data_IF_912595398388
#
_entry.id   IF_912595398388
#
_cell.length_a   1.000
_cell.length_b   1.000
_cell.length_c   1.000
_cell.angle_alpha   90.00
_cell.angle_beta   90.00
_cell.angle_gamma   90.00
#
_symmetry.space_group_name_H-M   'P 1'
#
loop_
_entity.id
_entity.type
_entity.pdbx_description
1 polymer ?
#
# COMPACT_ATOMS: atom_id res chain seq x y z
N UNK A 1 -21.71 -12.32 2.81
CA UNK A 1 -20.48 -11.85 2.76
C UNK A 1 -20.30 -10.13 2.53
N UNK A 2 -19.81 -9.71 3.40
CA UNK A 2 -18.68 -8.29 2.44
C UNK A 2 -17.95 -8.47 2.18
N UNK A 3 -17.92 -7.41 0.95
CA UNK A 3 -17.02 -7.55 -0.63
C UNK A 3 -15.50 -7.66 0.10
N UNK A 4 -14.42 -8.39 -0.25
CA UNK A 4 -13.16 -7.94 0.13
C UNK A 4 -12.27 -7.60 -1.19
N UNK A 5 -11.31 -6.44 -0.88
CA UNK A 5 -9.81 -6.17 -1.77
C UNK A 5 -9.59 -7.49 -2.65
N UNK A 6 -9.54 -8.53 -2.10
CA UNK A 6 -9.66 -9.61 -2.42
C UNK A 6 -10.51 -10.48 -3.33
N UNK A 7 -11.01 -9.89 -3.56
CA UNK A 7 -12.33 -10.11 -4.75
C UNK A 7 -12.56 -8.87 -5.74
N UNK A 8 -11.93 -8.27 -6.19
CA UNK A 8 -11.74 -7.40 -7.11
C UNK A 8 -10.54 -7.50 -7.70
N UNK A 9 -10.97 -6.94 -9.62
CA UNK A 9 -10.05 -7.53 -10.29
C UNK A 9 -8.93 -6.58 -10.33
N UNK A 10 -8.32 -6.43 -11.04
CA UNK A 10 -6.74 -5.44 -11.10
C UNK A 10 -7.05 -3.92 -11.13
N UNK A 11 -8.57 -3.65 -12.02
CA UNK A 11 -8.21 -1.89 -12.32
C UNK A 11 -9.31 -1.09 -11.63
N UNK A 12 -9.99 -2.18 -11.03
CA UNK A 12 -10.96 -1.98 -9.15
C UNK A 12 -10.42 -2.03 -8.27
N UNK A 13 -9.71 -2.30 -8.18
CA UNK A 13 -8.45 -2.66 -7.22
C UNK A 13 -7.47 -0.98 -7.19
N UNK A 14 -6.89 -0.79 -8.53
CA UNK A 14 -6.21 0.39 -8.75
C UNK A 14 -7.54 1.65 -8.13
N UNK A 15 -8.46 1.34 -8.65
CA UNK A 15 -9.61 2.17 -8.26
C UNK A 15 -9.75 2.81 -6.85
N UNK A 16 -10.09 1.57 -6.01
CA UNK A 16 -10.11 1.34 -4.91
C UNK A 16 -8.57 2.00 -4.30
N UNK A 17 -7.55 1.78 -4.29
CA UNK A 17 -6.53 2.50 -3.97
C UNK A 17 -5.98 3.28 -4.34
N UNK A 18 -6.47 3.91 -4.99
CA UNK A 18 -6.58 6.15 -5.54
C UNK A 18 -7.35 6.74 -4.55
N UNK A 19 -8.59 6.11 -3.74
CA UNK A 19 -9.17 6.40 -3.15
C UNK A 19 -8.35 7.70 -2.24
N UNK A 20 -8.70 9.11 -1.78
CA UNK A 20 -8.04 9.88 -0.77
C UNK A 20 -7.93 8.89 0.70
N UNK A 21 -9.20 8.41 1.41
CA UNK A 21 -9.33 7.47 2.26
C UNK A 21 -8.15 6.19 2.40
N UNK A 22 -7.61 6.11 1.14
CA UNK A 22 -6.17 4.52 1.33
C UNK A 22 -5.28 5.63 0.89
N UNK A 23 -5.01 6.72 0.44
CA UNK A 23 -3.81 7.17 0.71
C UNK A 23 -3.40 7.70 2.45
N UNK A 24 -4.39 8.34 3.67
CA UNK A 24 -4.09 8.48 4.51
C UNK A 24 -5.32 8.90 5.53
N UNK A 25 -4.38 8.09 6.36
CA UNK A 25 -5.76 7.90 7.51
C UNK A 25 -5.73 8.93 8.40
N UNK A 26 -5.07 10.26 7.98
CA UNK A 26 -5.03 11.12 8.92
C UNK A 26 -6.41 12.06 9.10
N UNK A 27 -6.99 12.28 9.42
CA UNK A 27 -8.05 12.99 9.86
C UNK A 27 -7.52 15.05 9.47
N UNK A 28 -7.95 15.29 8.68
CA UNK A 28 -7.00 16.75 7.86
C UNK A 28 -8.38 17.68 8.03
N UNK A 29 -8.45 18.77 7.88
CA UNK A 29 -9.02 19.89 7.59
C UNK A 29 -10.19 19.60 6.31
N UNK A 30 -11.06 19.76 5.96
CA UNK A 30 -12.26 19.66 5.28
C UNK A 30 -11.66 20.07 3.95
N UNK A 31 -11.17 21.37 3.51
CA UNK A 31 -10.64 21.98 2.63
C UNK A 31 -9.47 21.32 1.72
N UNK A 32 -8.36 20.29 2.31
CA UNK A 32 -7.14 19.94 2.26
C UNK A 32 -7.82 18.44 1.69
N UNK A 33 -7.74 18.33 0.26
CA UNK A 33 -8.35 17.25 -0.89
C UNK A 33 -7.38 17.10 -1.76
N UNK A 34 -6.91 15.61 -1.41
CA UNK A 34 -5.87 14.77 -2.18
C UNK A 34 -6.36 14.22 -3.61
N UNK A 35 -7.73 13.88 -3.75
CA UNK A 35 -8.33 13.11 -4.99
C UNK A 35 -7.55 13.89 -6.12
N UNK A 36 -7.83 15.25 -6.55
CA UNK A 36 -7.83 16.12 -7.36
C UNK A 36 -5.80 15.67 -7.94
N UNK A 37 -5.12 16.06 -6.66
CA UNK A 37 -4.19 15.44 -6.88
C UNK A 37 -3.52 14.00 -7.50
N UNK A 38 -3.87 12.96 -6.87
CA UNK A 38 -4.32 12.17 -6.89
C UNK A 38 -4.55 11.61 -8.70
N UNK A 39 -5.68 11.63 -8.67
CA UNK A 39 -6.17 11.64 -10.36
C UNK A 39 -5.09 12.29 -11.03
N UNK A 40 -4.75 13.49 -11.29
CA UNK A 40 -3.86 14.80 -11.95
C UNK A 40 -2.32 13.60 -12.13
N UNK A 41 -1.52 12.86 -10.85
CA UNK A 41 -0.92 12.32 -11.05
C UNK A 41 -0.94 10.77 -11.63
N UNK A 42 -1.77 10.23 -11.06
CA UNK A 42 -2.12 8.84 -12.08
C UNK A 42 -2.56 9.23 -13.97
N UNK A 43 -3.36 9.73 -14.13
CA UNK A 43 -3.41 10.71 -15.14
C UNK A 43 -1.81 10.92 -16.13
N UNK A 44 -1.12 11.83 -15.16
CA UNK A 44 0.12 12.01 -16.12
C UNK A 44 0.93 10.56 -16.02
N UNK A 45 0.88 9.90 -14.97
CA UNK A 45 1.42 8.32 -15.02
C UNK A 45 0.99 7.84 -16.32
N UNK A 46 -0.16 7.52 -16.68
CA UNK A 46 -0.77 6.60 -17.67
C UNK A 46 -0.27 6.96 -18.96
N UNK A 47 -0.52 8.31 -19.36
CA UNK A 47 0.26 9.31 -20.46
C UNK A 47 1.45 8.64 -20.80
N UNK A 48 2.28 8.50 -19.58
CA UNK A 48 3.82 8.26 -19.73
C UNK A 48 3.96 6.86 -20.03
N UNK A 49 2.89 6.07 -20.32
CA UNK A 49 3.41 4.51 -20.41
C UNK A 49 2.95 3.98 -21.44
N UNK A 50 1.80 5.11 -22.81
CA UNK A 50 1.39 4.97 -23.50
C UNK A 50 2.30 4.49 -24.72
N UNK A 51 3.95 5.13 -24.35
CA UNK A 51 4.96 4.83 -25.91
C UNK A 51 6.11 4.04 -24.98
N UNK A 52 6.02 2.86 -26.07
CA UNK A 52 6.51 1.50 -26.48
C UNK A 52 7.98 1.72 -25.53
N UNK A 53 7.54 1.64 -24.33
CA UNK A 53 8.27 1.76 -23.47
C UNK A 53 8.07 1.62 -21.71
N UNK A 54 7.46 -0.26 -22.01
CA UNK A 54 6.97 -0.89 -20.64
C UNK A 54 8.72 -1.35 -20.28
N UNK A 55 8.19 -0.20 -18.49
CA UNK A 55 9.63 -0.11 -18.05
C UNK A 55 9.31 -1.47 -17.14
N UNK A 56 10.89 -1.94 -17.40
CA UNK A 56 11.89 -2.59 -16.71
C UNK A 56 13.40 -3.52 -17.33
N UNK A 57 14.13 -3.26 -16.88
CA UNK A 57 15.62 -3.75 -16.77
C UNK A 57 16.30 -1.92 -17.20
N UNK A 58 17.38 -1.85 -16.29
CA UNK A 58 18.51 -1.11 -16.98
C UNK A 58 19.54 -1.72 -17.78
N UNK A 59 18.71 -0.87 -18.61
CA UNK A 59 19.89 -1.35 -20.11
C UNK A 59 21.34 -1.47 -19.64
N UNK A 60 21.82 -2.06 -20.38
CA UNK A 60 23.81 -1.88 -19.98
C UNK A 60 24.02 -0.71 -20.03
N UNK A 61 23.66 0.63 -20.01
CA UNK A 61 24.11 1.66 -20.86
C UNK A 61 23.55 2.60 -19.73
N UNK A 62 23.13 2.64 -18.45
CA UNK A 62 22.60 3.48 -17.20
C UNK A 62 21.55 4.36 -17.49
N UNK A 63 20.72 4.20 -18.59
CA UNK A 63 20.12 5.22 -18.60
C UNK A 63 18.82 4.87 -17.80
N UNK A 64 17.61 6.48 -17.64
CA UNK A 64 17.19 6.72 -16.57
C UNK A 64 15.29 6.15 -17.27
N UNK A 65 15.28 5.34 -16.76
CA UNK A 65 13.52 4.83 -17.08
C UNK A 65 12.23 4.94 -16.81
N UNK A 66 12.07 5.85 -15.29
CA UNK A 66 11.75 6.20 -15.11
C UNK A 66 11.41 7.71 -15.36
N UNK A 67 9.83 7.71 -16.36
CA UNK A 67 9.90 9.45 -16.73
C UNK A 67 9.98 10.29 -16.41
N UNK A 68 9.43 10.06 -15.05
CA UNK A 68 8.99 11.00 -13.67
C UNK A 68 10.28 11.40 -13.26
N UNK A 69 11.30 10.54 -13.03
CA UNK A 69 12.49 10.78 -12.25
C UNK A 69 13.21 11.50 -12.79
N UNK A 70 12.98 11.89 -14.37
CA UNK A 70 14.21 12.27 -15.14
C UNK A 70 14.35 13.82 -14.81
N UNK A 71 15.53 13.99 -14.73
CA UNK A 71 15.98 15.88 -14.40
C UNK A 71 15.90 16.42 -15.35
N UNK A 72 15.40 17.47 -15.29
CA UNK A 72 15.24 18.66 -16.32
C UNK A 72 16.61 19.23 -15.92
N UNK A 73 16.99 19.79 -16.85
CA UNK A 73 18.32 20.85 -16.90
C UNK A 73 17.43 22.32 -15.96
N UNK A 74 18.52 23.35 -16.05
CA UNK A 74 18.42 24.69 -15.66
C UNK A 74 17.46 25.28 -17.04
N UNK A 75 17.38 24.65 -18.29
CA UNK A 75 16.32 25.24 -19.40
C UNK A 75 15.16 24.49 -19.72
N UNK A 76 15.05 23.26 -18.91
CA UNK A 76 13.85 22.54 -19.72
C UNK A 76 14.44 21.72 -20.13
N UNK A 77 15.03 21.10 -20.86
CA UNK A 77 15.24 20.01 -21.83
C UNK A 77 15.70 18.80 -20.59
N UNK A 78 15.09 17.77 -20.99
CA UNK A 78 15.02 16.12 -20.54
C UNK A 78 16.67 15.85 -20.62
N UNK A 79 17.60 15.87 -19.49
CA UNK A 79 18.90 15.51 -19.53
C UNK A 79 18.28 13.83 -19.63
N UNK A 80 18.78 13.11 -20.27
CA UNK A 80 18.61 11.59 -20.23
C UNK A 80 19.48 10.42 -19.57
N UNK A 81 20.47 11.39 -19.12
CA UNK A 81 21.55 10.32 -18.23
C UNK A 81 21.47 10.30 -16.64
N UNK A 82 20.53 11.45 -16.44
CA UNK A 82 20.13 11.45 -14.45
C UNK A 82 18.73 11.08 -14.29
N UNK A 83 18.67 10.33 -12.94
CA UNK A 83 17.65 9.52 -12.82
C UNK A 83 17.82 10.20 -11.64
N UNK A 84 16.65 10.67 -10.83
CA UNK A 84 16.23 11.37 -9.85
C UNK A 84 15.66 9.74 -8.86
N UNK A 85 16.56 9.17 -8.32
CA UNK A 85 16.15 7.77 -7.47
C UNK A 85 15.31 8.72 -5.87
N UNK A 86 14.52 8.26 -5.50
CA UNK A 86 13.88 8.97 -4.27
C UNK A 86 14.63 8.26 -3.02
N UNK A 87 15.81 7.12 -3.40
CA UNK A 87 16.18 6.70 -2.44
C UNK A 87 17.69 7.54 -2.02
N UNK A 88 18.10 8.56 -3.01
CA UNK A 88 19.18 8.98 -2.57
C UNK A 88 18.71 10.84 -1.95
N UNK A 89 17.68 10.58 -1.63
CA UNK A 89 17.11 12.07 -0.74
C UNK A 89 16.47 11.79 0.17
N UNK A 90 16.87 12.79 1.56
CA UNK A 90 16.54 12.47 2.85
C UNK A 90 14.97 13.20 2.78
N UNK A 91 13.96 13.16 3.69
CA UNK A 91 12.36 13.73 3.77
C UNK A 91 11.84 13.84 2.37
N UNK A 92 11.66 13.00 1.67
CA UNK A 92 10.97 12.67 0.33
C UNK A 92 9.63 12.67 1.21
N UNK A 93 9.05 11.78 2.09
CA UNK A 93 8.00 11.53 2.61
C UNK A 93 7.83 13.11 3.54
N UNK A 94 6.62 13.32 3.73
CA UNK A 94 6.05 14.61 4.88
C UNK A 94 5.64 14.42 6.42
N UNK A 95 6.82 14.25 6.81
CA UNK A 95 6.52 14.13 8.48
C UNK A 95 5.35 15.15 9.22
N UNK A 96 4.34 14.26 9.58
CA UNK A 96 3.29 15.12 10.09
C UNK A 96 3.14 14.85 11.87
N UNK A 97 3.66 16.00 12.95
CA UNK A 97 3.64 15.75 14.36
C UNK A 97 2.25 16.22 14.40
N UNK A 98 1.15 14.70 15.01
CA UNK A 98 0.52 14.83 16.00
C UNK A 98 0.83 15.29 17.78
N UNK A 99 -0.78 15.61 18.43
CA UNK A 99 -0.52 15.48 20.03
C UNK A 99 -1.17 13.81 20.14
N UNK A 100 -0.63 13.16 20.99
CA UNK A 100 -1.28 11.79 21.23
C UNK A 100 -2.09 11.82 22.53
N UNK A 101 -1.81 12.48 23.31
CA UNK A 101 -2.52 12.76 24.68
C UNK A 101 -2.44 14.00 24.82
N UNK A 102 -2.74 15.05 24.84
CA UNK A 102 -2.27 16.32 25.53
C UNK A 102 -1.25 16.53 26.75
N UNK A 103 -0.04 17.06 26.41
CA UNK A 103 0.73 17.92 26.84
C UNK A 103 2.07 17.19 26.88
N UNK A 104 2.50 15.79 26.59
CA UNK A 104 4.03 15.36 26.34
C UNK A 104 4.42 13.75 25.22
N UNK A 105 3.78 13.68 24.84
CA UNK A 105 4.05 12.96 23.80
C UNK A 105 3.58 13.27 22.44
N UNK A 106 4.24 13.56 21.73
CA UNK A 106 4.07 13.66 20.05
C UNK A 106 4.13 12.06 19.25
N UNK A 107 3.27 12.15 18.43
CA UNK A 107 2.68 10.93 17.15
C UNK A 107 3.20 11.59 16.00
N UNK A 108 4.26 11.08 15.24
CA UNK A 108 5.06 11.50 14.03
C UNK A 108 3.81 10.14 13.49
N UNK A 109 3.32 11.05 12.40
CA UNK A 109 2.77 10.58 11.33
C UNK A 109 3.86 10.93 9.74
N UNK A 110 3.92 10.01 8.58
CA UNK A 110 4.67 10.52 7.97
C UNK A 110 3.99 9.84 6.19
N UNK A 111 3.34 10.79 5.96
CA UNK A 111 2.66 10.57 4.84
C UNK A 111 3.79 10.29 3.54
N UNK A 112 3.32 9.29 2.90
CA UNK A 112 4.26 8.96 1.36
C UNK A 112 3.63 10.16 0.06
N UNK A 113 4.84 10.14 -0.15
CA UNK A 113 5.16 11.57 -1.25
C UNK A 113 3.71 10.77 -2.32
N UNK A 114 2.96 11.96 -2.88
CA UNK A 114 1.98 11.47 -3.40
C UNK A 114 2.67 10.82 -4.72
N UNK A 115 3.31 10.92 -5.86
CA UNK A 115 4.11 10.60 -6.87
C UNK A 115 4.39 8.98 -6.67
N UNK A 116 5.20 8.85 -5.61
CA UNK A 116 5.65 7.42 -5.23
C UNK A 116 4.04 6.25 -4.45
N UNK A 117 3.48 6.75 -3.99
CA UNK A 117 2.36 6.48 -3.16
C UNK A 117 1.04 5.78 -4.72
N UNK A 118 1.58 6.75 -5.67
CA UNK A 118 0.30 6.02 -6.94
C UNK A 118 1.47 5.66 -7.93
N UNK A 119 2.69 5.63 -7.97
CA UNK A 119 3.30 4.73 -8.89
C UNK A 119 3.21 3.34 -8.05
N UNK A 120 3.68 3.33 -7.16
CA UNK A 120 3.42 2.23 -6.03
C UNK A 120 1.89 1.88 -6.65
N UNK A 121 0.57 2.10 -6.44
CA UNK A 121 -0.31 1.67 -6.93
C UNK A 121 -0.49 1.15 -8.18
N UNK A 122 -0.09 1.97 -9.16
CA UNK A 122 -0.23 1.53 -10.51
C UNK A 122 0.72 0.16 -10.48
N UNK A 123 1.94 0.24 -9.64
CA UNK A 123 2.69 -1.57 -9.98
C UNK A 123 1.98 -2.33 -9.46
N UNK A 124 1.72 -2.32 -8.34
CA UNK A 124 0.96 -3.42 -7.91
C UNK A 124 -0.49 -4.03 -7.94
N UNK A 125 -1.34 -3.00 -8.90
CA UNK A 125 -2.14 -3.01 -9.68
C UNK A 125 -2.06 -3.04 -11.05
N UNK A 126 -0.66 -3.31 -11.74
CA UNK A 126 -0.76 -4.29 -13.19
C UNK A 126 -1.22 -5.86 -12.78
N UNK A 127 -1.59 -5.90 -14.10
CA UNK A 127 -2.73 -7.61 -14.26
C UNK A 127 -1.61 -8.71 -13.61
N UNK A 128 -0.54 -9.21 -14.01
CA UNK A 128 0.24 -10.06 -13.48
C UNK A 128 0.70 -9.63 -11.90
N UNK A 129 0.86 -8.69 -11.29
CA UNK A 129 1.55 -8.38 -10.32
C UNK A 129 0.26 -8.86 -8.99
N UNK A 130 -1.00 -7.98 -9.75
CA UNK A 130 -1.97 -8.16 -8.87
C UNK A 130 -2.17 -9.70 -9.32
N UNK A 131 -2.34 -10.60 -9.49
CA UNK A 131 -3.06 -12.08 -9.40
C UNK A 131 -1.85 -12.17 -8.94
N UNK A 132 -0.30 -11.84 -8.59
CA UNK A 132 0.87 -13.02 -7.73
C UNK A 132 0.19 -12.56 -6.53
N UNK A 133 -0.22 -10.98 -5.85
CA UNK A 133 -0.60 -11.08 -5.04
C UNK A 133 -2.11 -12.11 -4.04
N UNK A 134 -2.77 -12.01 -5.08
CA UNK A 134 -4.39 -12.70 -5.08
C UNK A 134 -3.61 -14.09 -4.77
N UNK A 135 -2.99 -14.93 -5.31
CA UNK A 135 -2.29 -15.94 -5.22
C UNK A 135 -1.50 -16.54 -3.96
N UNK A 136 -0.63 -15.12 -3.66
CA UNK A 136 -0.26 -15.39 -1.91
C UNK A 136 -1.31 -15.38 -1.25
N UNK A 137 -2.19 -14.21 -1.43
CA UNK A 137 -3.38 -14.92 -0.41
C UNK A 137 -4.35 -15.72 -0.37
N UNK A 138 -4.51 -16.31 -1.32
CA UNK A 138 -4.94 -17.82 -1.36
C UNK A 138 -4.27 -18.72 -0.74
N UNK A 139 -2.83 -18.57 -1.04
CA UNK A 139 -2.10 -19.92 -0.20
C UNK A 139 -1.87 -19.89 1.51
N UNK A 140 -2.10 -18.53 2.02
CA UNK A 140 -2.11 -18.10 3.39
C UNK A 140 -3.56 -18.25 3.93
N UNK A 141 -4.47 -18.21 3.46
CA UNK A 141 -5.85 -18.63 3.70
C UNK A 141 -6.30 -20.53 3.67
N UNK A 142 -5.48 -21.17 2.86
CA UNK A 142 -5.39 -22.50 3.34
C UNK A 142 -5.24 -23.46 4.51
N UNK A 143 -5.10 -22.55 5.42
CA UNK A 143 -4.67 -22.29 7.21
C UNK A 143 -5.92 -21.93 7.90
N UNK A 144 -6.56 -23.06 7.82
CA UNK A 144 -7.78 -22.83 9.34
C UNK A 144 -7.65 -22.59 10.14
N UNK A 145 -6.37 -22.78 10.35
CA UNK A 145 -6.36 -22.73 11.94
C UNK A 145 -6.06 -20.88 12.20
N UNK A 146 -5.80 -20.00 11.15
CA UNK A 146 -5.16 -18.69 10.94
C UNK A 146 -6.41 -17.87 10.41
N UNK A 147 -6.97 -17.15 10.85
CA UNK A 147 -7.96 -16.51 10.62
C UNK A 147 -7.27 -14.82 10.38
N UNK A 148 -7.35 -14.32 9.54
CA UNK A 148 -7.19 -12.66 9.20
C UNK A 148 -8.17 -11.95 9.50
N UNK A 149 -8.71 -11.33 10.27
CA UNK A 149 -10.16 -10.15 10.62
C UNK A 149 -9.49 -8.93 10.41
N UNK A 150 -8.46 -8.97 9.32
CA UNK A 150 -8.40 -7.62 9.31
C UNK A 150 -8.12 -6.84 7.88
N UNK A 151 -8.48 -7.90 6.86
CA UNK A 151 -8.64 -7.62 5.11
C UNK A 151 -9.63 -6.91 5.06
N UNK A 152 -9.37 -5.86 4.01
CA UNK A 152 -10.21 -4.51 3.85
C UNK A 152 -11.54 -5.12 3.22
N UNK A 153 -12.77 -4.36 3.67
CA UNK A 153 -13.65 -4.67 3.17
C UNK A 153 -13.77 -3.40 2.43
N UNK A 154 -14.78 -3.95 0.66
CA UNK A 154 -14.95 -2.88 -0.20
C UNK A 154 -16.87 -2.63 0.43
N UNK A 155 -16.75 -1.46 0.70
CA UNK A 155 -18.86 -1.21 0.46
C UNK A 155 -19.30 -0.44 -0.77
N UNK A 156 -20.41 -1.17 -0.99
CA UNK A 156 -20.92 -0.61 -2.17
C UNK A 156 -21.57 0.58 -2.42
N UNK A 157 -22.53 0.77 -1.30
CA UNK A 157 -23.05 1.80 -1.17
C UNK A 157 -23.04 2.84 0.32
N UNK A 158 -21.77 2.83 0.46
CA UNK A 158 -21.44 3.24 2.27
C UNK A 158 -20.12 3.68 2.63
N UNK A 159 -19.77 4.22 3.87
CA UNK A 159 -18.72 4.34 4.46
C UNK A 159 -17.85 3.17 4.56
N UNK A 160 -16.81 2.78 4.22
CA UNK A 160 -16.13 1.31 4.41
C UNK A 160 -15.57 1.04 5.78
N UNK A 161 -15.47 2.08 6.27
CA UNK A 161 -14.87 1.93 7.80
C UNK A 161 -15.92 1.50 8.79
N UNK A 162 -17.33 1.46 8.33
CA UNK A 162 -18.12 1.38 9.64
C UNK A 162 -18.69 -0.13 9.17
N UNK A 163 -18.10 -0.54 7.83
CA UNK A 163 -18.48 -1.80 7.24
C UNK A 163 -17.40 -2.92 7.86
N UNK A 164 -16.29 -2.21 8.46
CA UNK A 164 -14.68 -2.74 8.44
C UNK A 164 -15.08 -3.09 9.98
N UNK A 165 -15.70 -2.24 10.63
CA UNK A 165 -15.41 -2.42 12.23
C UNK A 165 -16.93 -3.37 12.29
N UNK A 166 -17.80 -3.52 11.70
CA UNK A 166 -19.14 -4.76 11.56
C UNK A 166 -18.33 -5.82 11.06
N UNK A 167 -17.66 -6.24 10.45
CA UNK A 167 -16.21 -7.24 9.96
C UNK A 167 -16.03 -7.52 11.08
N UNK A 168 -14.76 -6.84 11.50
CA UNK A 168 -14.08 -7.00 12.97
C UNK A 168 -15.19 -7.28 14.33
N UNK A 169 -16.10 -6.46 14.16
CA UNK A 169 -16.83 -6.68 15.73
C UNK A 169 -17.30 -8.48 15.38
N UNK A 170 -17.93 -8.85 14.53
CA UNK A 170 -18.31 -10.19 14.18
C UNK A 170 -17.17 -11.27 14.22
N UNK A 171 -15.60 -11.27 13.50
CA UNK A 171 -14.63 -12.10 13.17
C UNK A 171 -14.28 -12.13 14.80
N UNK A 172 -14.22 -11.30 15.03
CA UNK A 172 -13.22 -11.40 16.54
C UNK A 172 -14.17 -11.04 18.04
N UNK A 173 -15.22 -10.26 18.72
CA UNK A 173 -15.65 -10.41 19.16
C UNK A 173 -16.76 -11.64 19.33
N UNK A 174 -17.75 -11.76 18.50
CA UNK A 174 -18.71 -12.57 18.17
C UNK A 174 -18.43 -13.87 18.19
N UNK A 175 -17.19 -14.31 17.44
CA UNK A 175 -16.32 -15.33 17.46
C UNK A 175 -15.77 -15.78 18.85
N UNK A 176 -14.90 -14.80 19.70
CA UNK A 176 -14.73 -15.16 20.79
C UNK A 176 -15.28 -15.04 21.86
N UNK A 177 -17.06 -15.28 21.86
CA UNK A 177 -18.11 -15.57 22.71
C UNK A 177 -18.19 -16.81 22.31
N UNK A 178 -18.18 -17.66 20.64
CA UNK A 178 -18.19 -18.58 20.54
C UNK A 178 -17.41 -19.31 21.01
N UNK A 179 -16.40 -19.30 20.79
CA UNK A 179 -14.98 -20.54 21.12
C UNK A 179 -14.93 -20.21 22.86
N UNK A 180 -15.41 -19.45 23.69
CA UNK A 180 -15.34 -19.17 24.84
C UNK A 180 -16.73 -20.02 25.66
N UNK A 181 -17.40 -20.77 24.70
CA UNK A 181 -18.02 -21.97 25.16
C UNK A 181 -17.35 -23.40 25.24
N UNK A 182 -15.69 -23.31 24.19
CA UNK A 182 -15.48 -24.77 23.94
C UNK A 182 -14.43 -24.47 24.75
N UNK A 183 -13.12 -23.25 24.97
CA UNK A 183 -12.25 -23.10 25.14
C UNK A 183 -12.52 -22.17 27.03
N UNK A 184 -11.37 -23.09 27.35
CA UNK A 184 -11.24 -21.94 29.30
C UNK A 184 -10.27 -21.27 28.98
N UNK A 185 -9.33 -21.07 28.02
CA UNK A 185 -8.46 -20.40 28.26
C UNK A 185 -8.07 -19.81 26.78
N UNK A 186 -7.95 -18.20 26.96
CA UNK A 186 -7.41 -17.08 25.82
C UNK A 186 -6.03 -16.65 25.85
N UNK A 187 -5.63 -16.59 25.20
CA UNK A 187 -3.83 -15.79 25.08
C UNK A 187 -4.19 -14.32 24.14
N UNK A 188 -3.86 -13.13 24.72
CA UNK A 188 -3.59 -12.13 24.29
C UNK A 188 -2.90 -12.02 23.81
N UNK A 189 -2.02 -11.37 22.70
CA UNK A 189 -0.65 -11.03 21.87
C UNK A 189 -0.70 -10.07 21.13
N UNK A 190 0.27 -8.80 21.50
CA UNK A 190 0.40 -7.60 21.02
C UNK A 190 1.64 -8.04 20.32
N UNK A 191 2.01 -6.58 19.46
CA UNK A 191 3.35 -6.68 18.86
C UNK A 191 3.65 -4.82 18.72
N UNK A 192 4.70 -4.23 20.00
CA UNK A 192 4.93 -2.77 20.03
C UNK A 192 5.37 -2.41 18.43
N UNK A 193 5.07 -1.41 17.93
CA UNK A 193 5.72 -0.61 16.58
C UNK A 193 5.42 -1.68 15.85
N UNK A 194 4.46 -2.19 15.76
CA UNK A 194 4.11 -3.75 14.46
C UNK A 194 5.04 -3.48 13.28
N UNK A 195 4.80 -1.60 12.67
CA UNK A 195 4.91 -1.80 11.39
C UNK A 195 6.23 -0.96 11.19
N UNK A 196 6.93 -0.80 12.46
CA UNK A 196 8.26 -0.49 12.38
C UNK A 196 9.48 -1.83 12.77
N UNK A 197 8.25 -2.65 13.22
CA UNK A 197 9.15 -4.06 13.51
C UNK A 197 9.52 -4.77 12.22
N UNK A 198 8.86 -4.56 11.19
CA UNK A 198 8.68 -5.16 9.64
C UNK A 198 10.24 -5.20 8.76
N UNK A 199 11.05 -6.50 8.98
CA UNK A 199 11.94 -6.44 8.65
C UNK A 199 11.40 -6.40 6.90
N UNK A 200 11.53 -5.56 5.83
CA UNK A 200 11.24 -5.23 4.75
C UNK A 200 11.22 -6.53 3.67
N UNK A 201 12.43 -7.16 3.92
CA UNK A 201 12.45 -8.39 2.81
C UNK A 201 11.46 -9.50 3.08
N UNK A 202 10.90 -9.43 4.29
CA UNK A 202 10.36 -10.42 4.38
C UNK A 202 8.92 -10.51 3.93
N UNK A 203 8.51 -9.59 3.08
CA UNK A 203 7.11 -9.11 2.49
C UNK A 203 7.51 -9.85 0.99
N UNK A 204 8.81 -9.18 0.21
CA UNK A 204 8.66 -10.26 -0.83
C UNK A 204 9.30 -11.76 -0.45
N UNK A 205 9.79 -12.12 0.47
CA UNK A 205 9.60 -13.52 0.80
C UNK A 205 8.41 -14.16 0.55
N UNK A 206 7.80 -13.17 1.44
CA UNK A 206 6.24 -14.15 1.68
C UNK A 206 5.44 -14.55 0.50
N UNK A 207 5.51 -13.18 -0.35
CA UNK A 207 4.47 -13.30 -1.79
C UNK A 207 5.15 -14.32 -2.49
N UNK A 208 6.63 -14.38 -2.96
CA UNK A 208 7.39 -14.99 -4.28
C UNK A 208 8.78 -16.21 -3.09
N UNK A 209 8.22 -16.45 -2.75
CA UNK A 209 9.67 -17.00 -1.57
C UNK A 209 10.79 -16.25 -1.25
N UNK A 210 11.96 -16.64 -0.43
CA UNK A 210 12.87 -16.25 -0.14
C UNK A 210 14.28 -16.64 -1.46
N UNK A 211 14.02 -17.88 -2.06
CA UNK A 211 15.14 -18.49 -2.51
C UNK A 211 14.88 -17.45 -4.20
N UNK A 212 13.50 -16.98 -4.24
CA UNK A 212 13.20 -16.17 -5.58
C UNK A 212 13.50 -14.77 -5.41
N UNK A 213 13.08 -13.92 -4.34
CA UNK A 213 13.27 -12.74 -4.20
C UNK A 213 15.20 -12.32 -4.18
N UNK A 214 15.72 -13.62 -3.10
CA UNK A 214 17.36 -13.28 -3.14
C UNK A 214 17.88 -13.20 -4.66
N UNK A 215 17.60 -14.07 -5.76
CA UNK A 215 18.08 -14.41 -6.91
C UNK A 215 17.87 -13.12 -7.68
N UNK A 216 16.81 -12.10 -7.33
CA UNK A 216 16.19 -11.08 -8.12
C UNK A 216 16.61 -9.81 -7.07
N UNK A 217 17.73 -10.45 -6.08
CA UNK A 217 18.11 -8.48 -5.28
C UNK A 217 19.01 -7.82 -6.50
N UNK A 218 19.00 -6.79 -7.01
CA UNK A 218 19.42 -5.81 -7.79
C UNK A 218 20.26 -4.82 -7.14
#
# INVERSE_FOLDING_TARGET
MSKTILQLDHKDAKEFFLREESYTSVKLPSYIKFSPLIEKISAKLDENLQGDKKICRKNEKGKCIYPIYQRKDNKGNKDNNECIYPSNYENVNYKLFTNKDGQYAWRLFQLIHPVLYVDLVHKITEEENWNDILSAFEDFQQNEKIVCASIPVVSSEGNSTTEQIQVWSKQVEQKSIELGLEYDYIFHTDIVDCYGAIYTHSIPWAIHTQEFAKRNEG
#
